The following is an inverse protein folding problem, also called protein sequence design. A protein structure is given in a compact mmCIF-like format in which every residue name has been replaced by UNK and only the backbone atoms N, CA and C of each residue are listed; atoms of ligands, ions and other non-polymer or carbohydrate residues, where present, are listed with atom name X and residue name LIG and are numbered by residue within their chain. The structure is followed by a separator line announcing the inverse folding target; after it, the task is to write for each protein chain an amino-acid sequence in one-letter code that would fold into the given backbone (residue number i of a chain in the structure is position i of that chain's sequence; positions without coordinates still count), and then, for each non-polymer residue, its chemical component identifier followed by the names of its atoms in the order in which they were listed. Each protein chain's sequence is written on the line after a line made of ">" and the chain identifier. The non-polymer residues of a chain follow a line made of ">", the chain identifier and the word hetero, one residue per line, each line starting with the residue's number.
data_IF_074040156720
#
_entry.id   IF_074040156720
#
_cell.length_a   1.000
_cell.length_b   1.000
_cell.length_c   1.000
_cell.angle_alpha   90.00
_cell.angle_beta   90.00
_cell.angle_gamma   90.00
#
_symmetry.space_group_name_H-M   'P 1'
#
loop_
_entity.id
_entity.type
_entity.pdbx_description
1 polymer ?
#
# COMPACT_ATOMS: atom_id res chain seq x y z
N UNK A 1 34.78 -37.59 -0.68
CA UNK A 1 34.41 -38.70 -1.60
C UNK A 1 33.19 -37.69 -2.48
N UNK A 2 33.45 -37.11 -3.66
CA UNK A 2 32.53 -36.45 -4.76
C UNK A 2 31.64 -37.57 -5.00
N UNK A 3 30.50 -37.27 -3.79
CA UNK A 3 29.47 -38.24 -4.92
C UNK A 3 28.69 -37.37 -5.96
N UNK A 4 28.92 -38.39 -7.26
CA UNK A 4 28.18 -37.70 -8.52
C UNK A 4 26.85 -38.22 -8.31
N UNK A 5 26.15 -37.11 -7.65
CA UNK A 5 24.51 -37.73 -7.53
C UNK A 5 24.14 -37.11 -8.80
N UNK A 6 22.93 -37.94 -9.12
CA UNK A 6 22.34 -37.63 -10.55
C UNK A 6 21.39 -36.69 -10.80
N UNK A 7 21.53 -35.81 -11.80
CA UNK A 7 20.97 -34.29 -12.36
C UNK A 7 19.74 -34.79 -13.30
N UNK A 8 18.72 -34.93 -12.31
CA UNK A 8 17.41 -35.37 -13.70
C UNK A 8 16.81 -33.84 -14.26
N UNK A 9 17.09 -33.12 -13.80
CA UNK A 9 16.63 -31.80 -14.57
C UNK A 9 17.09 -31.18 -15.87
N UNK A 10 17.95 -31.68 -15.63
CA UNK A 10 18.36 -31.05 -17.39
C UNK A 10 18.35 -32.71 -18.41
N UNK A 11 17.58 -33.64 -17.98
CA UNK A 11 17.66 -34.36 -19.54
C UNK A 11 16.26 -34.32 -19.60
N UNK A 12 16.01 -35.12 -20.86
CA UNK A 12 14.85 -34.75 -21.68
C UNK A 12 14.30 -36.11 -21.06
N UNK A 13 13.04 -35.54 -20.67
CA UNK A 13 12.22 -36.54 -20.10
C UNK A 13 10.76 -36.62 -20.12
N UNK A 14 10.52 -35.16 -21.12
CA UNK A 14 9.50 -34.70 -20.82
C UNK A 14 7.90 -35.46 -22.12
N UNK A 15 6.97 -35.43 -21.95
CA UNK A 15 5.89 -36.11 -22.92
C UNK A 15 5.43 -35.15 -23.84
N UNK A 16 5.60 -33.64 -23.59
CA UNK A 16 5.30 -32.24 -24.44
C UNK A 16 6.66 -31.38 -23.84
N UNK A 17 7.17 -30.65 -25.02
CA UNK A 17 7.87 -29.89 -25.07
C UNK A 17 7.55 -28.66 -25.13
N UNK A 18 7.41 -27.66 -24.07
CA UNK A 18 7.07 -26.83 -23.84
C UNK A 18 7.39 -25.57 -23.06
N UNK A 19 7.77 -24.49 -23.07
CA UNK A 19 8.53 -23.07 -21.89
C UNK A 19 7.31 -22.62 -21.33
N UNK A 20 7.64 -23.15 -20.21
CA UNK A 20 6.82 -22.58 -18.86
C UNK A 20 7.28 -20.86 -18.39
N UNK A 21 6.39 -19.79 -18.49
CA UNK A 21 6.82 -18.29 -18.32
C UNK A 21 7.46 -18.40 -16.77
N UNK A 22 6.65 -18.89 -15.96
CA UNK A 22 7.27 -18.57 -14.25
C UNK A 22 7.17 -20.48 -13.92
N UNK A 23 8.02 -20.62 -13.36
CA UNK A 23 8.65 -21.79 -12.50
C UNK A 23 8.88 -21.17 -11.23
N UNK A 24 8.70 -21.53 -9.88
CA UNK A 24 9.73 -21.41 -8.76
C UNK A 24 8.53 -22.01 -7.42
N UNK A 25 8.74 -21.02 -6.89
CA UNK A 25 8.34 -21.15 -5.19
C UNK A 25 8.25 -20.01 -4.31
N UNK A 26 7.06 -20.06 -3.63
CA UNK A 26 6.11 -19.06 -3.05
C UNK A 26 6.02 -19.34 -1.40
N UNK A 27 5.99 -18.33 -0.67
CA UNK A 27 5.96 -18.33 0.63
C UNK A 27 7.12 -18.65 1.32
N UNK A 28 8.14 -18.43 0.88
CA UNK A 28 9.77 -18.43 1.56
C UNK A 28 9.62 -17.34 3.01
N UNK A 29 9.32 -17.94 4.09
CA UNK A 29 9.69 -16.80 4.59
C UNK A 29 11.24 -16.65 5.10
N UNK A 30 11.65 -14.91 4.85
CA UNK A 30 13.22 -14.00 5.17
C UNK A 30 12.99 -13.42 6.36
N UNK A 31 13.65 -12.81 6.54
CA UNK A 31 14.18 -11.53 7.03
C UNK A 31 14.88 -10.63 6.13
N UNK A 32 14.33 -9.25 6.22
CA UNK A 32 15.35 -8.47 5.62
C UNK A 32 15.30 -7.09 6.31
N UNK A 33 16.37 -6.66 5.86
CA UNK A 33 16.50 -5.21 6.14
C UNK A 33 16.09 -3.85 5.17
N UNK A 34 15.17 -2.63 6.39
CA UNK A 34 15.16 -1.92 4.90
C UNK A 34 16.88 -0.65 5.02
N UNK A 35 17.14 0.43 4.06
CA UNK A 35 17.91 0.92 4.49
C UNK A 35 17.77 2.24 5.15
N UNK A 36 16.33 2.48 5.73
CA UNK A 36 15.44 3.61 6.07
C UNK A 36 15.74 2.96 7.86
N UNK A 37 15.90 1.48 8.13
CA UNK A 37 15.73 0.92 9.49
C UNK A 37 16.83 -0.27 9.45
N UNK A 38 18.32 0.39 9.33
CA UNK A 38 19.31 -0.91 9.14
C UNK A 38 19.23 -1.44 10.28
N UNK A 39 18.98 -1.08 11.72
CA UNK A 39 18.72 -2.06 12.89
C UNK A 39 17.80 -2.86 13.20
N UNK A 40 16.98 -3.22 12.16
CA UNK A 40 15.23 -3.27 12.42
C UNK A 40 15.55 -4.32 11.30
N UNK A 41 15.27 -5.53 12.10
CA UNK A 41 14.94 -6.79 10.67
C UNK A 41 13.30 -6.68 10.63
N UNK A 42 12.67 -7.02 9.52
CA UNK A 42 11.17 -7.10 9.19
C UNK A 42 11.42 -8.53 8.98
N UNK A 43 10.32 -9.22 8.82
CA UNK A 43 9.49 -10.99 8.91
C UNK A 43 8.95 -10.02 7.22
N UNK A 44 9.20 -11.02 6.04
CA UNK A 44 9.06 -10.80 4.54
C UNK A 44 8.55 -12.37 4.44
N UNK A 45 7.72 -12.68 3.32
CA UNK A 45 7.63 -13.81 2.49
C UNK A 45 8.02 -13.15 1.21
N UNK A 46 8.99 -14.01 0.34
CA UNK A 46 9.22 -13.99 -0.60
C UNK A 46 8.54 -15.40 -1.67
N UNK A 47 8.22 -14.56 -3.20
CA UNK A 47 7.80 -15.41 -4.03
C UNK A 47 9.05 -15.35 -5.36
N UNK A 48 9.79 -16.60 -5.53
CA UNK A 48 10.20 -16.17 -6.38
C UNK A 48 10.44 -17.18 -7.70
N UNK A 49 10.62 -16.97 -8.75
CA UNK A 49 10.77 -17.50 -10.33
C UNK A 49 11.12 -16.77 -11.17
N UNK A 50 11.71 -18.00 -11.98
CA UNK A 50 12.69 -18.38 -13.95
C UNK A 50 11.99 -18.65 -14.42
N UNK A 51 12.00 -18.06 -15.78
CA UNK A 51 12.03 -18.67 -16.76
C UNK A 51 11.89 -20.51 -17.10
N UNK A 52 11.60 -21.14 -17.51
CA UNK A 52 11.79 -22.20 -17.76
C UNK A 52 11.68 -21.97 -19.60
N UNK A 53 12.95 -21.38 -20.83
CA UNK A 53 12.43 -21.09 -21.92
C UNK A 53 13.16 -22.36 -22.69
N UNK A 54 13.97 -23.73 -22.03
CA UNK A 54 14.54 -24.44 -22.72
C UNK A 54 13.26 -25.64 -22.91
N UNK A 55 12.58 -25.69 -24.06
CA UNK A 55 11.02 -26.70 -24.24
C UNK A 55 11.24 -28.02 -23.62
N UNK A 56 12.56 -28.33 -23.74
CA UNK A 56 12.92 -30.23 -23.70
C UNK A 56 13.26 -30.15 -22.43
N UNK A 57 13.82 -29.38 -20.93
CA UNK A 57 14.11 -29.72 -19.98
C UNK A 57 13.15 -29.84 -18.77
N UNK A 58 13.60 -30.67 -17.99
CA UNK A 58 12.18 -31.58 -17.74
C UNK A 58 11.67 -30.35 -16.22
N UNK A 59 12.88 -29.45 -15.95
CA UNK A 59 12.36 -28.70 -14.98
C UNK A 59 13.57 -27.64 -14.09
N UNK A 60 13.97 -26.93 -13.66
CA UNK A 60 14.70 -25.77 -13.27
C UNK A 60 15.31 -26.24 -11.66
N UNK A 61 16.67 -25.95 -11.44
CA UNK A 61 17.03 -25.89 -9.79
C UNK A 61 16.78 -24.94 -8.86
N UNK A 62 15.33 -25.45 -8.37
CA UNK A 62 14.28 -25.36 -7.42
C UNK A 62 15.77 -24.82 -5.71
N UNK A 63 16.67 -25.87 -5.43
CA UNK A 63 17.44 -25.74 -4.85
C UNK A 63 18.22 -24.05 -4.81
N UNK A 64 19.14 -23.98 -6.16
CA UNK A 64 19.72 -23.03 -6.43
C UNK A 64 19.04 -21.57 -6.19
N UNK A 65 17.92 -21.29 -6.60
CA UNK A 65 16.67 -20.20 -6.41
C UNK A 65 16.97 -19.88 -4.75
N UNK A 66 16.24 -20.65 -3.94
CA UNK A 66 16.39 -20.98 -2.60
C UNK A 66 18.06 -20.56 -1.85
N UNK A 67 18.76 -20.90 -2.34
CA UNK A 67 19.91 -20.12 -1.52
C UNK A 67 20.53 -18.64 -2.27
N UNK A 68 20.19 -19.01 -3.66
CA UNK A 68 20.44 -17.11 -3.62
C UNK A 68 20.05 -16.08 -2.96
N UNK A 69 18.18 -16.78 -3.01
CA UNK A 69 17.73 -15.42 -2.72
C UNK A 69 17.88 -15.45 -0.90
N UNK A 70 18.18 -16.19 0.20
CA UNK A 70 18.49 -16.09 1.80
C UNK A 70 20.06 -15.78 1.34
N UNK A 71 21.14 -16.00 0.42
CA UNK A 71 22.38 -15.47 0.77
C UNK A 71 22.56 -13.74 0.16
N UNK A 72 21.38 -13.35 -0.57
CA UNK A 72 21.42 -12.02 -0.91
C UNK A 72 20.59 -10.88 -0.45
N UNK A 73 18.91 -11.38 0.31
CA UNK A 73 18.57 -10.67 1.18
C UNK A 73 18.65 -10.72 2.54
N UNK A 74 19.59 -11.79 3.61
CA UNK A 74 19.35 -11.47 4.82
C UNK A 74 20.81 -10.65 5.02
N UNK A 75 21.75 -10.36 4.37
CA UNK A 75 23.02 -10.17 4.75
C UNK A 75 23.09 -8.78 4.66
N UNK A 76 22.61 -7.82 3.68
CA UNK A 76 22.36 -6.53 3.70
C UNK A 76 20.91 -5.64 3.86
N UNK A 77 20.95 -4.11 3.63
CA UNK A 77 19.68 -3.50 3.51
C UNK A 77 19.41 -3.95 2.05
N UNK A 78 17.93 -3.79 1.91
CA UNK A 78 17.31 -4.34 0.43
C UNK A 78 17.45 -3.09 -0.23
N UNK A 79 17.89 -3.06 -1.09
CA UNK A 79 18.38 -1.86 -2.19
C UNK A 79 18.30 -2.59 -3.84
N UNK A 80 18.09 -1.52 -4.65
CA UNK A 80 17.69 -1.99 -6.11
C UNK A 80 18.55 -2.42 -6.51
N UNK A 81 19.53 -1.95 -6.07
CA UNK A 81 21.29 -2.72 -7.04
C UNK A 81 21.47 -4.55 -6.30
N UNK A 82 20.59 -4.52 -4.91
CA UNK A 82 20.65 -6.21 -3.97
C UNK A 82 19.85 -6.77 -5.44
N UNK A 83 18.57 -6.37 -5.52
CA UNK A 83 17.66 -6.92 -6.28
C UNK A 83 17.93 -7.20 -7.54
N UNK A 84 18.47 -6.35 -8.13
CA UNK A 84 18.80 -6.64 -10.05
C UNK A 84 20.01 -7.70 -10.03
N UNK A 85 21.25 -7.73 -8.98
CA UNK A 85 21.59 -8.44 -8.83
C UNK A 85 21.56 -9.97 -8.54
N UNK A 86 20.79 -10.08 -7.72
CA UNK A 86 19.57 -10.87 -7.48
C UNK A 86 19.08 -11.87 -8.54
N UNK A 87 18.93 -10.91 -9.13
CA UNK A 87 17.60 -11.25 -10.19
C UNK A 87 18.26 -11.93 -11.54
N UNK A 88 19.26 -10.96 -11.72
CA UNK A 88 20.36 -11.77 -12.92
C UNK A 88 21.15 -12.72 -12.06
N UNK A 89 21.49 -13.08 -10.94
CA UNK A 89 21.90 -14.38 -10.24
C UNK A 89 21.15 -15.38 -10.50
N UNK A 90 19.83 -15.02 -10.17
CA UNK A 90 18.85 -16.27 -10.58
C UNK A 90 19.02 -16.88 -11.91
N UNK A 91 18.62 -16.05 -13.06
CA UNK A 91 18.68 -16.86 -14.10
C UNK A 91 19.97 -16.87 -14.64
N UNK A 92 21.74 -16.62 -14.28
CA UNK A 92 22.64 -17.45 -14.71
C UNK A 92 22.85 -18.69 -13.70
N UNK A 93 21.98 -18.97 -12.58
CA UNK A 93 22.20 -20.22 -11.51
C UNK A 93 21.51 -21.17 -12.46
N UNK A 94 20.51 -21.18 -13.43
CA UNK A 94 19.45 -22.11 -14.02
C UNK A 94 20.44 -22.58 -15.58
N UNK A 95 21.42 -21.85 -15.78
CA UNK A 95 23.05 -22.81 -16.77
C UNK A 95 22.20 -22.73 -18.24
N UNK A 96 21.35 -21.98 -18.80
CA UNK A 96 20.59 -21.98 -19.69
C UNK A 96 19.41 -22.24 -19.94
N UNK A 97 18.70 -22.61 -18.92
CA UNK A 97 17.22 -22.86 -18.80
C UNK A 97 16.36 -21.44 -18.68
N UNK A 98 16.78 -20.71 -17.82
CA UNK A 98 15.87 -19.69 -17.94
C UNK A 98 16.57 -18.28 -18.72
N UNK A 99 15.81 -17.36 -19.32
CA UNK A 99 16.08 -16.07 -19.35
C UNK A 99 15.18 -14.83 -18.86
N UNK A 100 14.64 -15.34 -17.91
CA UNK A 100 14.04 -14.25 -16.91
C UNK A 100 13.81 -14.73 -15.63
N UNK A 101 13.84 -13.71 -14.76
CA UNK A 101 13.34 -14.28 -13.51
C UNK A 101 12.70 -12.81 -12.52
N UNK A 102 11.70 -13.68 -11.67
CA UNK A 102 11.06 -12.65 -10.90
C UNK A 102 10.82 -12.90 -9.57
N UNK A 103 10.78 -11.98 -8.59
CA UNK A 103 10.82 -11.80 -7.18
C UNK A 103 9.48 -10.93 -6.52
N UNK A 104 8.61 -11.37 -5.91
CA UNK A 104 7.54 -10.89 -4.83
C UNK A 104 8.46 -10.73 -3.55
N UNK A 105 8.31 -9.53 -2.73
CA UNK A 105 8.63 -9.75 -1.41
C UNK A 105 7.24 -8.65 -1.03
N UNK A 106 6.83 -9.40 0.21
CA UNK A 106 5.20 -8.79 1.39
C UNK A 106 5.82 -9.14 2.14
N UNK A 107 5.96 -7.81 2.69
CA UNK A 107 6.10 -7.58 4.06
C UNK A 107 5.15 -6.76 5.16
N UNK A 108 5.31 -6.18 6.38
CA UNK A 108 4.40 -5.24 7.28
C UNK A 108 5.57 -4.17 7.72
N UNK A 109 5.42 -3.04 7.18
CA UNK A 109 6.35 -1.64 7.57
C UNK A 109 5.37 -1.12 8.76
N UNK A 110 6.17 -1.40 9.64
CA UNK A 110 5.32 -1.04 11.16
C UNK A 110 6.19 0.56 11.18
N UNK A 111 5.02 1.91 11.42
CA UNK A 111 5.66 3.49 11.29
C UNK A 111 4.89 3.79 12.81
N UNK A 112 6.28 4.06 13.42
CA UNK A 112 5.59 5.34 14.85
C UNK A 112 4.97 6.60 14.46
N UNK A 113 3.90 6.92 14.77
CA UNK A 113 2.73 7.86 14.45
C UNK A 113 2.93 9.02 15.76
N UNK A 114 3.00 10.17 15.68
CA UNK A 114 2.78 11.20 16.82
C UNK A 114 0.97 11.09 16.35
N UNK A 115 0.50 11.82 17.60
CA UNK A 115 -0.58 12.34 17.67
C UNK A 115 -0.90 13.80 17.35
N UNK A 116 -2.24 13.85 17.44
CA UNK A 116 -2.31 15.77 16.37
C UNK A 116 -1.49 16.57 17.61
N UNK A 117 -1.84 16.48 18.79
CA UNK A 117 -1.55 17.49 19.86
C UNK A 117 -0.84 16.98 20.80
N UNK A 118 -1.12 15.68 21.43
CA UNK A 118 -0.99 15.52 22.72
C UNK A 118 0.54 15.03 23.19
N UNK A 119 1.21 14.67 22.10
CA UNK A 119 2.81 14.60 21.83
C UNK A 119 2.76 13.14 22.27
N UNK A 120 2.14 12.12 22.13
CA UNK A 120 1.54 10.84 22.47
C UNK A 120 2.39 10.14 21.28
N UNK A 121 2.21 9.08 21.17
CA UNK A 121 2.51 8.39 20.00
C UNK A 121 2.15 7.11 19.66
N UNK A 122 1.86 6.77 18.92
CA UNK A 122 1.42 4.85 18.96
C UNK A 122 2.16 4.35 17.66
N UNK A 123 1.74 3.25 17.20
CA UNK A 123 2.36 2.27 15.64
C UNK A 123 1.38 1.93 14.65
N UNK A 124 2.03 2.02 13.81
CA UNK A 124 0.55 1.46 12.76
C UNK A 124 1.51 1.16 11.58
N UNK A 125 0.74 -0.51 11.02
CA UNK A 125 1.36 -1.14 10.04
C UNK A 125 1.01 -0.97 8.58
N UNK A 126 1.54 -0.96 7.93
CA UNK A 126 1.44 -0.74 6.20
C UNK A 126 1.86 -1.92 5.30
N UNK A 127 0.70 -2.45 5.17
CA UNK A 127 1.11 -3.88 4.24
C UNK A 127 2.20 -3.19 2.79
N UNK A 128 3.58 -3.85 2.46
CA UNK A 128 3.71 -3.63 1.27
C UNK A 128 4.60 -4.86 0.71
N UNK A 129 4.27 -4.45 -1.04
CA UNK A 129 4.39 -5.74 -1.52
C UNK A 129 5.50 -5.02 -2.57
N UNK A 130 6.45 -5.43 -2.86
CA UNK A 130 7.84 -5.13 -3.76
C UNK A 130 7.75 -6.27 -5.15
N UNK A 131 6.92 -6.10 -6.15
CA UNK A 131 7.29 -7.06 -7.61
C UNK A 131 8.53 -6.66 -8.45
N UNK A 132 9.58 -7.58 -8.78
CA UNK A 132 10.87 -6.82 -9.54
C UNK A 132 10.61 -8.22 -10.56
N UNK A 133 10.70 -8.18 -11.71
CA UNK A 133 11.29 -8.71 -12.87
C UNK A 133 12.43 -8.33 -13.53
N UNK A 134 12.89 -9.38 -13.83
CA UNK A 134 14.34 -8.93 -14.87
C UNK A 134 14.04 -9.76 -15.86
N UNK A 135 13.42 -9.19 -17.46
CA UNK A 135 12.93 -9.70 -18.79
C UNK A 135 13.94 -9.41 -19.85
N UNK A 136 14.63 -9.62 -20.86
CA UNK A 136 15.50 -9.10 -21.34
C UNK A 136 16.35 -7.97 -21.15
N UNK A 137 17.33 -8.20 -20.02
CA UNK A 137 18.14 -7.56 -19.61
C UNK A 137 17.31 -6.07 -18.90
N UNK A 138 16.23 -6.51 -18.81
CA UNK A 138 15.69 -4.87 -18.03
C UNK A 138 14.75 -5.12 -16.75
N UNK A 139 15.12 -4.40 -15.94
CA UNK A 139 14.60 -4.31 -14.62
C UNK A 139 13.50 -3.42 -14.35
N UNK A 140 12.17 -4.31 -14.22
CA UNK A 140 10.99 -3.52 -13.76
C UNK A 140 10.40 -3.99 -12.12
N UNK A 141 10.20 -2.74 -11.90
CA UNK A 141 9.63 -2.60 -10.30
C UNK A 141 8.44 -2.01 -10.13
N UNK A 142 7.56 -3.04 -9.21
CA UNK A 142 6.33 -2.44 -8.90
C UNK A 142 6.01 -2.22 -7.10
N UNK A 143 5.63 -1.36 -6.75
CA UNK A 143 5.59 -1.03 -5.41
C UNK A 143 4.06 -1.13 -5.21
N UNK A 144 3.75 -2.03 -4.22
CA UNK A 144 2.13 -2.19 -3.75
C UNK A 144 1.81 -1.12 -2.31
N UNK A 145 1.14 -0.67 -2.24
CA UNK A 145 0.96 -0.02 -0.41
C UNK A 145 -0.76 0.56 -0.67
N UNK A 146 -0.86 0.48 0.92
CA UNK A 146 -2.72 0.41 1.06
C UNK A 146 -2.10 1.48 2.41
N UNK A 147 -3.03 2.39 2.34
CA UNK A 147 -3.02 3.66 3.08
C UNK A 147 -4.26 3.59 3.48
N UNK A 148 -4.86 3.73 5.22
CA UNK A 148 -5.77 4.30 5.32
C UNK A 148 -6.00 5.33 5.42
N UNK A 149 -7.08 5.94 5.62
CA UNK A 149 -7.57 7.29 6.17
C UNK A 149 -9.04 7.20 6.50
N UNK A 150 -9.64 8.42 7.24
CA UNK A 150 -10.79 8.96 7.68
C UNK A 150 -11.54 9.46 6.52
N UNK A 151 -12.99 9.44 5.76
CA UNK A 151 -13.39 10.13 5.08
C UNK A 151 -14.78 10.66 5.71
N UNK A 152 -15.20 11.58 5.37
CA UNK A 152 -16.84 12.09 6.23
C UNK A 152 -17.38 13.08 4.54
N UNK A 153 -18.54 12.52 4.57
CA UNK A 153 -19.58 12.71 3.76
C UNK A 153 -20.14 14.39 3.10
N UNK A 154 -19.61 15.10 2.29
CA UNK A 154 -19.62 16.53 2.23
C UNK A 154 -21.22 17.03 1.89
N UNK A 155 -22.48 15.58 1.49
CA UNK A 155 -23.66 15.71 1.45
C UNK A 155 -24.34 15.67 2.86
N UNK A 156 -24.22 14.87 3.59
CA UNK A 156 -24.06 14.44 4.86
C UNK A 156 -24.02 15.56 5.98
N UNK A 157 -22.77 16.03 5.82
CA UNK A 157 -22.54 17.27 6.56
C UNK A 157 -23.05 18.50 6.66
N UNK A 158 -23.57 18.39 4.87
CA UNK A 158 -24.72 20.00 4.47
C UNK A 158 -26.16 18.97 5.40
N UNK A 159 -26.97 18.21 5.23
CA UNK A 159 -27.66 17.57 5.74
C UNK A 159 -27.98 18.00 6.77
N UNK A 160 -26.75 17.73 7.95
CA UNK A 160 -26.37 17.55 9.11
C UNK A 160 -26.56 19.31 10.09
N UNK A 161 -25.81 20.28 9.29
CA UNK A 161 -26.09 21.64 9.38
C UNK A 161 -27.77 21.49 9.82
N UNK A 162 -27.60 21.54 8.44
CA UNK A 162 -29.60 21.80 7.76
C UNK A 162 -30.71 21.42 8.65
N UNK A 163 -30.38 20.16 9.52
CA UNK A 163 -31.16 19.63 10.63
C UNK A 163 -30.93 20.10 11.59
N UNK A 164 -29.32 20.77 12.36
CA UNK A 164 -29.10 21.93 13.65
C UNK A 164 -29.78 23.13 13.02
N UNK A 165 -29.84 23.60 12.11
CA UNK A 165 -30.98 24.90 12.30
C UNK A 165 -31.68 24.77 11.77
N UNK A 166 -32.77 24.23 11.83
CA UNK A 166 -34.44 23.62 11.94
C UNK A 166 -34.82 23.31 13.67
N UNK A 167 -33.42 22.44 14.35
CA UNK A 167 -33.52 22.44 15.50
C UNK A 167 -33.31 23.50 16.43
N UNK A 168 -32.72 24.40 15.84
CA UNK A 168 -32.15 26.04 16.77
C UNK A 168 -33.60 26.40 16.35
N UNK A 169 -34.16 26.93 15.70
CA UNK A 169 -35.25 27.29 14.84
C UNK A 169 -36.85 26.94 16.08
N UNK A 170 -36.52 25.46 15.90
CA UNK A 170 -37.52 24.73 17.02
C UNK A 170 -37.63 25.44 18.20
N UNK A 171 -36.43 25.44 18.35
CA UNK A 171 -35.82 24.82 20.42
C UNK A 171 -36.10 26.86 20.87
N UNK A 172 -35.79 27.36 20.06
CA UNK A 172 -35.11 28.98 20.03
C UNK A 172 -36.46 29.46 19.15
N UNK A 173 -37.76 30.35 20.14
CA UNK A 173 -39.01 31.09 18.80
C UNK A 173 -38.63 31.91 18.62
N UNK A 174 -38.01 32.78 19.78
CA UNK A 174 -37.67 34.32 19.53
C UNK A 174 -36.82 35.17 18.93
N UNK A 175 -37.11 35.99 18.24
CA UNK A 175 -36.40 36.79 16.94
C UNK A 175 -34.74 36.77 17.31
N UNK A 176 -34.73 37.26 18.64
CA UNK A 176 -32.96 36.81 19.52
C UNK A 176 -32.74 35.93 20.60
N UNK A 177 -31.80 35.15 20.42
CA UNK A 177 -31.21 34.25 21.34
C UNK A 177 -30.31 34.82 21.94
N UNK A 178 -30.27 34.06 23.39
CA UNK A 178 -29.11 34.67 24.45
C UNK A 178 -27.75 33.90 24.16
N UNK A 179 -26.74 34.39 23.90
CA UNK A 179 -25.30 33.52 23.52
C UNK A 179 -25.51 32.62 24.84
N UNK A 180 -25.85 32.43 26.16
CA UNK A 180 -25.39 31.73 27.33
C UNK A 180 -26.51 30.55 26.94
N UNK A 181 -27.96 31.27 26.67
CA UNK A 181 -29.07 29.49 26.44
C UNK A 181 -28.27 29.08 25.09
N UNK A 182 -27.91 29.55 24.16
CA UNK A 182 -27.74 29.00 23.03
C UNK A 182 -26.29 27.87 23.33
N UNK A 183 -25.55 28.10 23.87
CA UNK A 183 -23.90 27.12 24.44
C UNK A 183 -24.67 26.23 25.09
N UNK A 184 -25.48 26.64 26.23
CA UNK A 184 -25.92 25.43 27.48
C UNK A 184 -26.60 24.30 26.34
N UNK A 185 -27.66 24.97 25.67
CA UNK A 185 -28.24 23.91 24.63
C UNK A 185 -27.40 23.15 23.72
N UNK A 186 -26.40 23.58 22.91
CA UNK A 186 -25.47 22.69 22.40
C UNK A 186 -24.81 22.11 22.96
N UNK A 187 -24.25 22.62 24.29
CA UNK A 187 -23.38 21.71 24.81
C UNK A 187 -24.33 20.53 25.48
N UNK A 188 -25.66 20.37 25.14
CA UNK A 188 -26.24 19.52 26.42
C UNK A 188 -26.35 18.16 24.97
N UNK A 189 -26.76 17.04 25.38
CA UNK A 189 -27.53 15.87 25.04
C UNK A 189 -28.03 16.70 23.45
N UNK A 190 -29.21 17.42 23.79
CA UNK A 190 -30.37 17.63 22.53
C UNK A 190 -29.63 19.04 21.69
N UNK A 191 -28.31 19.06 22.53
CA UNK A 191 -28.03 19.78 20.51
C UNK A 191 -26.88 18.45 20.08
N UNK A 192 -26.87 17.78 20.21
CA UNK A 192 -26.60 16.41 18.87
C UNK A 192 -27.66 15.64 18.46
N UNK A 193 -27.86 17.13 17.24
CA UNK A 193 -29.08 17.01 16.43
C UNK A 193 -28.57 15.78 15.44
N UNK A 194 -27.96 15.66 14.70
CA UNK A 194 -27.10 15.02 13.74
C UNK A 194 -25.65 15.04 13.38
N UNK A 195 -25.59 13.96 13.25
CA UNK A 195 -23.48 13.72 12.68
C UNK A 195 -23.78 13.34 11.67
N UNK A 196 -22.64 13.80 10.67
CA UNK A 196 -22.52 13.03 9.55
C UNK A 196 -21.98 11.70 9.43
N UNK A 197 -22.01 11.16 8.29
CA UNK A 197 -21.88 9.97 8.42
C UNK A 197 -20.20 9.98 8.24
N UNK A 198 -19.51 8.98 8.68
CA UNK A 198 -17.81 9.31 8.02
C UNK A 198 -17.52 7.27 8.38
N UNK A 199 -16.24 7.02 7.96
CA UNK A 199 -15.68 5.86 7.84
C UNK A 199 -14.63 5.72 7.95
N UNK A 200 -13.98 4.66 8.29
CA UNK A 200 -12.55 4.16 7.00
C UNK A 200 -12.43 4.00 6.04
N UNK A 201 -11.50 4.40 5.26
CA UNK A 201 -11.42 4.65 3.80
C UNK A 201 -10.09 4.01 3.33
N UNK A 202 -9.70 3.21 1.99
CA UNK A 202 -8.21 3.21 1.63
C UNK A 202 -8.06 3.62 0.27
N UNK A 203 -6.68 3.95 0.25
CA UNK A 203 -6.22 4.07 -0.78
C UNK A 203 -4.95 2.63 -1.23
N UNK A 204 -5.34 2.42 -2.27
CA UNK A 204 -4.53 1.15 -2.66
C UNK A 204 -4.41 1.17 -3.99
N UNK A 205 -2.43 1.63 -4.12
CA UNK A 205 -1.52 1.90 -4.84
C UNK A 205 -0.83 1.07 -5.46
N UNK A 206 -0.75 0.97 -6.62
CA UNK A 206 0.07 0.09 -7.63
C UNK A 206 1.21 1.51 -8.39
N UNK A 207 2.34 0.98 -7.81
CA UNK A 207 3.19 2.29 -8.13
C UNK A 207 4.76 1.60 -9.64
N UNK A 208 4.50 1.64 -10.73
CA UNK A 208 5.91 1.38 -11.36
C UNK A 208 6.91 2.27 -10.99
N UNK A 209 8.33 2.21 -10.63
CA UNK A 209 8.81 2.95 -10.19
C UNK A 209 9.73 3.27 -11.35
N UNK A 210 10.65 4.49 -11.62
CA UNK A 210 11.25 4.83 -12.76
C UNK A 210 12.48 4.87 -12.54
N UNK A 211 13.69 4.70 -11.54
CA UNK A 211 14.82 4.77 -11.54
C UNK A 211 15.38 3.58 -10.83
N UNK A 212 16.74 3.44 -10.57
CA UNK A 212 17.13 2.52 -10.03
C UNK A 212 17.75 2.36 -8.51
N UNK A 213 16.26 2.98 -8.14
CA UNK A 213 16.51 3.37 -5.83
C UNK A 213 15.09 3.15 -5.93
N UNK A 214 15.26 2.40 -4.66
CA UNK A 214 13.64 1.71 -3.89
C UNK A 214 13.78 3.35 -3.65
N UNK A 215 12.12 3.53 -2.59
CA UNK A 215 12.31 5.05 -1.87
C UNK A 215 12.23 5.14 -0.41
N UNK A 216 12.39 5.41 0.27
CA UNK A 216 12.35 5.65 1.58
C UNK A 216 10.45 5.83 1.65
N UNK A 217 10.21 4.75 2.12
CA UNK A 217 8.99 3.86 2.41
C UNK A 217 8.42 4.79 3.43
N UNK A 218 8.99 5.14 4.50
CA UNK A 218 7.90 5.85 5.79
C UNK A 218 7.89 7.00 5.21
N UNK A 219 8.31 7.58 4.04
CA UNK A 219 8.24 9.12 3.54
C UNK A 219 7.83 9.04 2.81
N UNK A 220 7.37 8.24 1.78
CA UNK A 220 6.23 8.12 0.49
C UNK A 220 4.97 7.68 1.27
N UNK A 221 5.00 7.03 2.26
CA UNK A 221 3.77 6.64 2.82
C UNK A 221 3.28 7.87 3.81
N UNK A 222 4.13 8.71 4.39
CA UNK A 222 3.67 10.14 5.08
C UNK A 222 3.31 10.88 3.89
N UNK A 223 3.78 11.25 2.69
CA UNK A 223 3.37 12.12 1.28
C UNK A 223 2.11 11.49 1.12
N UNK A 224 1.69 10.35 1.49
CA UNK A 224 -0.04 10.28 0.27
C UNK A 224 -0.70 10.82 2.01
N UNK A 225 -0.29 10.04 3.13
CA UNK A 225 -1.33 10.41 3.84
C UNK A 225 -1.56 12.02 3.87
N UNK A 226 -0.47 12.97 3.72
CA UNK A 226 -0.34 14.46 3.87
C UNK A 226 -1.49 15.11 2.94
N UNK A 227 -1.39 14.19 1.54
CA UNK A 227 -1.81 14.76 0.33
C UNK A 227 -3.47 14.42 0.94
N UNK A 228 -3.85 13.30 1.33
CA UNK A 228 -5.31 12.76 1.60
C UNK A 228 -5.86 14.06 2.84
N UNK A 229 -4.89 13.94 3.84
CA UNK A 229 -5.32 14.78 4.30
C UNK A 229 -5.89 14.48 6.08
N UNK A 230 -6.49 13.46 5.98
CA UNK A 230 -7.08 12.69 6.93
C UNK A 230 -6.50 11.28 7.32
N UNK A 231 -5.40 11.39 7.44
CA UNK A 231 -4.85 9.83 8.69
C UNK A 231 -5.25 9.41 9.67
N UNK A 232 -5.62 8.14 9.66
CA UNK A 232 -5.96 7.68 10.79
C UNK A 232 -5.06 7.44 11.91
N UNK A 233 -5.71 7.65 13.00
CA UNK A 233 -4.53 7.79 14.57
C UNK A 233 -4.26 6.76 14.86
N UNK A 234 -3.78 6.45 16.30
CA UNK A 234 -3.24 5.54 16.61
C UNK A 234 -3.61 5.66 18.17
N UNK A 235 -2.81 6.20 19.11
CA UNK A 235 -2.61 6.38 20.10
C UNK A 235 -3.10 8.17 20.78
N UNK A 236 -4.41 8.52 21.31
CA UNK A 236 -5.15 9.77 21.33
C UNK A 236 -5.32 10.02 22.60
N UNK A 237 -5.38 11.18 23.33
CA UNK A 237 -5.89 11.78 24.41
C UNK A 237 -7.44 12.69 23.81
N UNK A 238 -7.93 12.63 25.13
CA UNK A 238 -9.40 13.85 24.12
C UNK A 238 -9.46 14.68 23.46
N UNK A 239 -7.86 15.49 23.85
CA UNK A 239 -7.95 16.79 22.99
C UNK A 239 -7.48 16.32 21.38
N UNK A 240 -6.37 15.14 21.41
CA UNK A 240 -6.41 14.41 19.96
C UNK A 240 -7.82 14.20 19.16
N UNK A 241 -8.84 13.34 20.00
CA UNK A 241 -9.99 12.63 19.91
C UNK A 241 -11.09 14.16 18.93
N UNK A 242 -10.31 15.75 19.92
CA UNK A 242 -11.12 16.98 19.62
C UNK A 242 -10.73 17.15 18.14
N UNK A 243 -9.54 17.11 18.37
CA UNK A 243 -8.49 18.16 17.10
C UNK A 243 -8.74 17.32 15.31
N UNK A 244 -9.39 15.59 15.56
CA UNK A 244 -9.49 14.83 14.68
C UNK A 244 -10.64 15.10 14.46
N UNK A 245 -11.77 15.26 15.10
CA UNK A 245 -12.97 15.98 14.41
C UNK A 245 -13.17 16.54 14.31
N UNK A 246 -12.56 17.75 14.16
CA UNK A 246 -12.15 19.02 13.47
C UNK A 246 -11.51 19.11 11.61
N UNK A 247 -10.23 18.32 12.03
CA UNK A 247 -9.68 18.12 10.85
C UNK A 247 -10.67 17.28 9.57
N UNK A 248 -11.50 16.36 10.58
CA UNK A 248 -12.74 15.56 8.98
C UNK A 248 -13.66 17.02 9.14
N UNK A 249 -13.99 17.51 9.73
CA UNK A 249 -14.78 18.51 8.81
C UNK A 249 -14.19 19.38 8.38
N UNK A 250 -13.02 19.95 8.46
CA UNK A 250 -12.45 21.15 7.45
C UNK A 250 -11.98 20.09 6.05
N UNK A 251 -11.76 18.81 6.17
CA UNK A 251 -11.55 17.81 5.23
C UNK A 251 -13.06 17.20 4.36
N UNK A 252 -13.81 18.09 4.47
CA UNK A 252 -15.07 16.62 3.96
C UNK A 252 -14.80 16.32 2.32
N UNK A 253 -14.59 14.98 2.04
CA UNK A 253 -14.35 14.61 0.58
C UNK A 253 -15.34 13.60 0.31
N UNK A 254 -15.65 13.85 -0.98
CA UNK A 254 -16.13 12.42 -1.64
C UNK A 254 -14.93 11.37 -2.06
N UNK A 255 -15.16 10.15 -2.38
CA UNK A 255 -14.33 9.30 -3.32
C UNK A 255 -13.39 9.82 -4.48
N UNK A 256 -13.98 10.67 -5.24
CA UNK A 256 -13.44 11.25 -6.39
C UNK A 256 -12.36 12.39 -6.50
N UNK A 257 -13.11 13.01 -4.74
CA UNK A 257 -11.85 14.56 -4.23
C UNK A 257 -10.89 13.88 -3.19
N UNK A 258 -10.90 12.49 -2.91
CA UNK A 258 -9.60 11.85 -2.61
C UNK A 258 -8.98 11.27 -3.67
N UNK A 259 -9.48 10.52 -4.85
CA UNK A 259 -9.21 10.07 -6.10
C UNK A 259 -7.81 11.05 -6.81
N UNK A 260 -8.70 12.66 -7.09
CA UNK A 260 -7.82 13.49 -7.48
C UNK A 260 -6.33 14.22 -6.90
N UNK A 261 -6.72 14.31 -5.63
CA UNK A 261 -5.56 14.73 -4.72
C UNK A 261 -5.00 13.56 -5.21
N UNK A 262 -4.99 12.16 -4.89
CA UNK A 262 -4.06 11.40 -4.82
C UNK A 262 -3.19 11.14 -6.58
N UNK A 263 -3.88 11.07 -8.03
CA UNK A 263 -3.70 11.48 -8.86
C UNK A 263 -3.18 12.87 -9.21
N UNK A 264 -2.91 13.50 -8.59
CA UNK A 264 -2.33 14.96 -8.88
C UNK A 264 -0.97 14.64 -7.97
N UNK A 265 -0.42 14.13 -6.73
CA UNK A 265 0.11 13.72 -6.31
C UNK A 265 1.19 12.77 -7.24
N UNK A 266 0.81 11.96 -7.67
CA UNK A 266 1.06 11.07 -8.29
C UNK A 266 1.61 11.29 -9.78
N UNK A 267 1.07 12.37 -10.63
CA UNK A 267 1.40 12.78 -11.51
C UNK A 267 2.76 13.65 -11.59
N UNK A 268 2.81 14.41 -10.15
CA UNK A 268 3.88 15.24 -9.73
C UNK A 268 5.09 14.53 -9.59
N UNK A 269 4.88 13.09 -8.92
CA UNK A 269 6.22 12.54 -8.53
C UNK A 269 7.27 11.96 -9.85
N UNK A 270 8.25 12.35 -10.37
CA UNK A 270 9.08 11.72 -11.27
C UNK A 270 9.96 10.79 -11.06
N UNK A 271 9.62 10.03 -9.91
CA UNK A 271 9.84 8.58 -9.06
C UNK A 271 9.01 7.54 -9.89
N UNK A 272 8.08 8.08 -10.05
CA UNK A 272 6.58 6.86 -10.74
C UNK A 272 6.32 7.30 -12.13
N UNK A 273 7.29 6.40 -13.05
CA UNK A 273 6.84 6.20 -14.27
C UNK A 273 5.32 5.77 -14.84
N UNK A 274 4.47 4.94 -13.90
CA UNK A 274 3.33 4.60 -14.26
C UNK A 274 2.39 4.40 -13.14
N UNK A 275 1.05 3.99 -12.75
CA UNK A 275 1.01 3.82 -11.62
C UNK A 275 -0.75 3.55 -11.92
N UNK A 276 -0.90 2.43 -11.17
CA UNK A 276 -2.75 2.48 -10.98
C UNK A 276 -2.91 2.28 -9.19
N UNK A 277 -4.27 3.16 -8.96
CA UNK A 277 -4.85 3.13 -7.79
C UNK A 277 -6.53 2.62 -7.99
N UNK A 278 -6.82 2.37 -6.71
CA UNK A 278 -8.02 2.24 -6.39
C UNK A 278 -8.67 3.06 -4.77
N UNK A 279 -9.12 3.96 -5.40
CA UNK A 279 -9.41 4.94 -3.59
C UNK A 279 -10.87 3.93 -3.53
N UNK A 280 -11.40 3.71 -1.88
CA UNK A 280 -12.69 2.98 -1.40
C UNK A 280 -12.69 3.45 0.08
N UNK A 281 -13.99 4.13 0.16
CA UNK A 281 -14.76 4.87 1.14
C UNK A 281 -15.55 3.71 1.73
N UNK A 282 -15.49 2.87 2.41
CA UNK A 282 -16.21 2.07 3.26
C UNK A 282 -17.28 2.12 3.83
N UNK A 283 -18.10 2.44 3.20
CA UNK A 283 -19.54 3.57 3.15
C UNK A 283 -20.34 2.65 4.96
N UNK A 284 -20.66 3.82 5.75
CA UNK A 284 -21.11 2.97 6.66
C UNK A 284 -23.03 3.67 6.94
N UNK A 285 -23.19 4.27 5.81
CA UNK A 285 -24.88 4.86 5.34
C UNK A 285 -25.44 3.27 4.46
N UNK A 286 -24.64 2.76 3.60
CA UNK A 286 -24.94 2.16 2.88
C UNK A 286 -24.13 0.38 2.82
N UNK A 287 -24.81 -0.65 2.25
CA UNK A 287 -24.61 -2.11 2.15
C UNK A 287 -23.32 -2.01 1.32
N UNK A 288 -22.61 -1.04 0.30
CA UNK A 288 -21.74 -1.27 -0.59
C UNK A 288 -20.81 0.09 -0.20
N UNK A 289 -19.68 -0.27 -1.14
CA UNK A 289 -18.46 0.65 -1.44
C UNK A 289 -18.64 1.95 -2.23
N UNK A 290 -17.79 3.34 -1.65
CA UNK A 290 -17.90 4.33 -3.16
C UNK A 290 -16.40 3.97 -3.73
N UNK A 291 -16.77 3.84 -4.86
CA UNK A 291 -14.95 3.55 -5.16
C UNK A 291 -14.68 4.10 -6.23
N UNK A 292 -13.40 4.83 -6.30
CA UNK A 292 -12.72 5.33 -7.38
C UNK A 292 -11.17 4.09 -8.10
N UNK A 293 -11.11 4.03 -9.69
CA UNK A 293 -10.12 3.23 -10.24
C UNK A 293 -9.59 4.05 -10.94
N UNK A 294 -8.43 4.40 -11.05
CA UNK A 294 -7.50 5.71 -12.55
C UNK A 294 -6.20 4.37 -12.42
N UNK A 295 -5.55 5.11 -13.79
CA UNK A 295 -4.45 4.26 -13.90
C UNK A 295 -3.96 5.54 -14.84
N UNK A 296 -2.73 5.87 -15.52
CA UNK A 296 -1.72 6.48 -16.00
C UNK A 296 -1.82 6.22 -17.49
N UNK A 297 -1.71 4.92 -18.01
CA UNK A 297 -1.36 4.09 -19.10
C UNK A 297 -2.20 3.15 -18.95
N UNK A 298 -3.33 2.46 -19.51
CA UNK A 298 -3.96 1.01 -20.09
C UNK A 298 -3.43 -0.05 -19.96
N UNK A 299 -2.33 0.05 -20.71
CA UNK A 299 -1.70 -1.16 -20.48
C UNK A 299 -0.85 -1.74 -19.58
N UNK A 300 -1.20 -2.40 -18.66
CA UNK A 300 -0.65 -3.27 -17.58
C UNK A 300 -1.44 -3.64 -16.72
N UNK A 301 -2.88 -2.69 -16.37
CA UNK A 301 -3.75 -2.58 -14.85
C UNK A 301 -5.01 -3.59 -15.02
N UNK A 302 -5.30 -3.93 -16.55
CA UNK A 302 -6.49 -4.48 -16.91
C UNK A 302 -6.74 -5.73 -16.35
N UNK A 303 -5.89 -6.45 -16.13
CA UNK A 303 -5.24 -7.95 -15.84
C UNK A 303 -6.05 -8.19 -14.06
N UNK A 304 -6.63 -7.96 -13.58
CA UNK A 304 -7.74 -7.75 -12.15
C UNK A 304 -8.79 -8.73 -12.30
#
# INVERSE_FOLDING_TARGET
>A
MNMNLPDVTSKQLTTASLPLKWVGMEGIALPITLAEQPSSSLSAKANVFVSLDKADAKGIHMSRLYLRLKESLTNEPLTMGALTALLQTLVSSQEGLSLAARLQLDFELTIRKPALLSGQFGYQTYPVSIRCEYINEKMNTELSLSIPYSSTCPCSAALSRQAMSDAIATQFSEESVSKEALLTWISSQQGSVATPHSQRSFAYLKLQLQHNELPDFSALIKNFEDVIGTPVQTAVKREDEQAFAKLNAENLMFCEDAARRLKQALENNEKISDYWFKVEHQESLHAHNAVVIDHKFPQGYDKL
#
